data_IF_749884800270
#
_entry.id   IF_749884800270
#
_cell.length_a   1.000
_cell.length_b   1.000
_cell.length_c   1.000
_cell.angle_alpha   90.00
_cell.angle_beta   90.00
_cell.angle_gamma   90.00
#
_symmetry.space_group_name_H-M   'P 1'
#
loop_
_entity.id
_entity.type
_entity.pdbx_description
1 polymer ?
#
# COMPACT_ATOMS: atom_id res chain seq x y z
N UNK A 1 -18.44 -9.35 -58.49
CA UNK A 1 -17.37 -9.09 -58.10
C UNK A 1 -17.15 -9.29 -56.87
N UNK A 2 -16.11 -9.80 -55.96
CA UNK A 2 -16.62 -9.96 -54.91
C UNK A 2 -17.08 -9.48 -53.47
N UNK A 3 -17.55 -10.58 -53.22
CA UNK A 3 -18.02 -11.15 -51.66
C UNK A 3 -17.22 -12.20 -51.15
N UNK A 4 -15.89 -11.88 -50.30
CA UNK A 4 -15.53 -12.85 -49.54
C UNK A 4 -14.21 -12.09 -48.65
N UNK A 5 -13.93 -11.56 -47.34
CA UNK A 5 -13.13 -10.84 -46.92
C UNK A 5 -13.11 -10.48 -45.43
N UNK A 6 -14.00 -10.45 -45.08
CA UNK A 6 -14.54 -10.33 -43.33
C UNK A 6 -15.04 -11.47 -42.48
N UNK A 7 -14.12 -12.19 -42.28
CA UNK A 7 -14.27 -13.24 -41.44
C UNK A 7 -13.43 -13.77 -40.52
N UNK A 8 -12.97 -13.36 -39.32
CA UNK A 8 -12.32 -13.96 -38.31
C UNK A 8 -10.68 -14.04 -38.37
N UNK A 9 -10.42 -13.47 -37.80
CA UNK A 9 -8.63 -13.61 -37.16
C UNK A 9 -9.42 -13.02 -35.94
N UNK A 10 -10.15 -14.40 -35.12
CA UNK A 10 -10.37 -14.46 -33.56
C UNK A 10 -9.31 -15.13 -33.23
N UNK A 11 -8.16 -14.76 -32.43
CA UNK A 11 -6.97 -14.87 -31.94
C UNK A 11 -7.49 -16.07 -31.02
N UNK A 12 -7.06 -16.85 -32.08
CA UNK A 12 -6.89 -18.96 -31.12
C UNK A 12 -6.24 -19.24 -30.18
N UNK A 13 -6.38 -18.11 -28.93
CA UNK A 13 -5.73 -18.14 -27.70
C UNK A 13 -5.32 -19.88 -27.03
N UNK A 14 -4.34 -20.43 -27.50
CA UNK A 14 -4.01 -21.79 -26.89
C UNK A 14 -4.72 -21.85 -25.71
N UNK A 15 -5.65 -23.53 -25.65
CA UNK A 15 -6.26 -24.24 -24.14
C UNK A 15 -5.57 -24.02 -23.42
N UNK A 16 -3.94 -24.21 -23.57
CA UNK A 16 -2.86 -24.76 -22.53
C UNK A 16 -2.87 -23.35 -21.82
N UNK A 17 -3.13 -22.33 -22.28
CA UNK A 17 -2.42 -20.77 -21.83
C UNK A 17 -3.96 -20.64 -20.80
N UNK A 18 -4.74 -20.40 -21.63
CA UNK A 18 -6.10 -20.13 -20.28
C UNK A 18 -6.42 -20.80 -18.94
N UNK A 19 -5.91 -21.90 -19.13
CA UNK A 19 -5.84 -22.85 -17.93
C UNK A 19 -4.67 -22.43 -16.68
N UNK A 20 -3.67 -22.01 -17.17
CA UNK A 20 -2.24 -21.50 -16.79
C UNK A 20 -3.07 -20.42 -15.88
N UNK A 21 -3.41 -19.41 -16.45
CA UNK A 21 -4.09 -18.04 -16.12
C UNK A 21 -5.26 -18.46 -14.68
N UNK A 22 -6.12 -19.33 -14.85
CA UNK A 22 -7.31 -19.20 -13.79
C UNK A 22 -6.31 -20.00 -12.96
N UNK A 23 -5.65 -21.01 -13.18
CA UNK A 23 -4.43 -21.92 -11.49
C UNK A 23 -3.98 -20.51 -10.85
N UNK A 24 -3.14 -19.48 -11.83
CA UNK A 24 -2.68 -18.29 -11.19
C UNK A 24 -3.59 -17.75 -10.28
N UNK A 25 -4.37 -17.15 -10.70
CA UNK A 25 -5.79 -16.11 -10.21
C UNK A 25 -6.07 -17.02 -9.20
N UNK A 26 -6.62 -18.11 -9.01
CA UNK A 26 -6.92 -19.22 -8.13
C UNK A 26 -5.91 -18.67 -7.05
N UNK A 27 -5.20 -18.99 -7.12
CA UNK A 27 -3.76 -19.05 -6.11
C UNK A 27 -3.39 -17.45 -5.26
N UNK A 28 -3.82 -16.60 -6.23
CA UNK A 28 -3.42 -15.22 -5.88
C UNK A 28 -4.70 -15.25 -4.90
N UNK A 29 -5.81 -15.08 -5.24
CA UNK A 29 -7.51 -15.10 -4.63
C UNK A 29 -7.20 -15.87 -3.11
N UNK A 30 -6.85 -17.41 -3.26
CA UNK A 30 -6.60 -17.78 -2.56
C UNK A 30 -5.74 -16.88 -0.93
N UNK A 31 -4.71 -16.69 -1.69
CA UNK A 31 -3.15 -15.92 -0.68
C UNK A 31 -4.20 -14.54 -0.02
N UNK A 32 -4.70 -13.94 -0.68
CA UNK A 32 -5.45 -12.51 -0.16
C UNK A 32 -6.51 -12.71 1.03
N UNK A 33 -7.32 -13.98 0.77
CA UNK A 33 -8.61 -14.13 1.67
C UNK A 33 -7.81 -14.74 2.98
N UNK A 34 -6.97 -15.33 2.67
CA UNK A 34 -6.34 -15.86 3.88
C UNK A 34 -5.08 -14.81 4.67
N UNK A 35 -4.86 -13.85 4.32
CA UNK A 35 -3.91 -12.86 4.46
C UNK A 35 -4.35 -11.66 4.79
N UNK A 36 -4.94 -10.89 4.17
CA UNK A 36 -5.50 -9.60 4.31
C UNK A 36 -5.73 -9.25 5.10
N UNK A 37 -6.97 -10.25 5.94
CA UNK A 37 -7.65 -9.22 7.49
C UNK A 37 -5.79 -9.36 8.13
N UNK A 38 -4.67 -10.37 8.43
CA UNK A 38 -3.91 -10.46 9.43
C UNK A 38 -2.77 -9.58 8.88
N UNK A 39 -2.78 -8.59 7.28
CA UNK A 39 -2.40 -7.70 6.74
C UNK A 39 -2.59 -6.26 7.13
N UNK A 40 -3.29 -6.25 7.00
CA UNK A 40 -4.58 -5.05 7.33
C UNK A 40 -4.13 -5.01 9.05
N UNK A 41 -4.69 -5.96 10.00
CA UNK A 41 -4.39 -5.77 11.24
C UNK A 41 -2.86 -5.29 11.89
N UNK A 42 -1.96 -6.41 10.84
CA UNK A 42 -0.12 -5.95 11.46
C UNK A 42 0.08 -4.43 11.21
N UNK A 43 -0.19 -4.09 9.75
CA UNK A 43 0.53 -2.59 9.14
C UNK A 43 -0.52 -1.70 9.78
N UNK A 44 -1.57 -1.54 10.00
CA UNK A 44 -2.61 -0.92 10.56
C UNK A 44 -1.78 -0.70 12.09
N UNK A 45 -1.86 -1.53 12.69
CA UNK A 45 -0.72 -1.47 14.21
C UNK A 45 0.30 -0.84 14.27
N UNK A 46 1.15 -1.05 13.16
CA UNK A 46 2.51 -0.34 12.76
C UNK A 46 1.98 1.35 12.46
N UNK A 47 1.18 1.35 11.67
CA UNK A 47 0.80 2.65 11.45
C UNK A 47 0.61 3.56 12.46
N UNK A 48 -0.51 2.66 13.08
CA UNK A 48 -1.07 3.59 14.49
C UNK A 48 0.27 3.98 15.35
N UNK A 49 1.16 3.56 14.92
CA UNK A 49 2.66 3.67 15.75
C UNK A 49 3.02 5.25 15.76
N UNK A 50 2.21 5.77 14.75
CA UNK A 50 2.42 7.28 14.26
C UNK A 50 1.77 8.09 15.65
N UNK A 51 1.31 7.74 16.34
CA UNK A 51 0.25 8.78 17.40
C UNK A 51 1.42 9.31 17.99
N UNK A 52 2.39 9.10 18.94
CA UNK A 52 3.31 9.83 20.10
C UNK A 52 3.77 10.69 18.87
N UNK A 53 4.17 10.81 17.27
CA UNK A 53 4.36 12.04 16.98
C UNK A 53 3.60 12.69 16.86
N UNK A 54 2.39 12.66 16.46
CA UNK A 54 1.40 13.52 16.81
C UNK A 54 1.18 14.65 17.78
N UNK A 55 0.93 13.91 18.97
CA UNK A 55 1.31 14.98 20.36
C UNK A 55 2.44 15.36 20.70
N UNK A 56 3.93 14.62 20.41
CA UNK A 56 5.01 15.11 20.47
C UNK A 56 6.52 14.52 19.84
N UNK A 57 6.52 15.44 18.87
CA UNK A 57 7.56 15.01 17.43
C UNK A 57 9.30 14.40 18.76
N UNK A 58 9.16 14.82 19.21
CA UNK A 58 10.35 14.37 20.23
C UNK A 58 10.70 12.81 20.00
N UNK A 59 9.09 12.50 20.02
CA UNK A 59 9.40 11.12 20.61
C UNK A 59 9.56 10.04 20.13
N UNK A 60 9.60 10.69 18.77
CA UNK A 60 10.08 9.60 17.63
C UNK A 60 11.26 10.54 16.67
N UNK A 61 11.45 10.98 17.24
CA UNK A 61 13.20 11.57 16.34
C UNK A 61 14.51 10.63 16.71
N UNK A 62 14.80 9.69 17.89
CA UNK A 62 15.46 8.54 17.59
C UNK A 62 15.02 7.57 16.86
N UNK A 63 14.02 7.43 16.48
CA UNK A 63 13.40 6.53 15.17
C UNK A 63 13.73 6.52 13.95
N UNK A 64 14.13 7.77 13.71
CA UNK A 64 14.85 8.74 12.35
C UNK A 64 16.18 8.39 12.31
N UNK A 65 16.97 8.49 13.69
CA UNK A 65 18.39 7.80 13.74
C UNK A 65 18.78 9.37 13.92
N UNK A 66 17.88 10.40 13.92
CA UNK A 66 18.70 11.57 14.61
C UNK A 66 18.99 12.12 13.51
N UNK A 67 18.49 11.46 12.19
CA UNK A 67 19.02 12.30 10.67
C UNK A 67 18.14 13.48 10.07
N UNK A 68 16.75 13.42 10.92
CA UNK A 68 16.19 14.04 10.64
C UNK A 68 15.52 15.27 11.00
N UNK A 69 15.81 16.58 11.05
CA UNK A 69 15.42 17.62 11.96
C UNK A 69 14.13 18.17 11.94
N UNK A 70 13.66 18.60 12.21
CA UNK A 70 12.28 19.74 12.20
C UNK A 70 12.32 21.12 13.50
N UNK A 71 11.96 22.04 12.69
CA UNK A 71 11.78 23.15 12.86
C UNK A 71 10.51 23.25 13.70
N UNK A 72 10.53 24.52 14.31
CA UNK A 72 9.46 24.92 15.06
C UNK A 72 8.13 25.24 14.01
N UNK A 73 8.62 25.51 12.96
CA UNK A 73 7.32 25.62 11.88
C UNK A 73 6.89 24.85 11.54
N UNK A 74 7.86 23.61 10.95
CA UNK A 74 7.10 22.33 10.27
C UNK A 74 6.47 20.96 11.44
N UNK A 75 6.75 22.11 12.90
CA UNK A 75 5.95 20.86 13.92
C UNK A 75 4.57 21.02 13.10
N UNK A 76 3.26 21.63 12.76
CA UNK A 76 2.32 21.36 13.66
C UNK A 76 1.66 20.99 12.48
N UNK A 77 2.21 20.84 11.43
CA UNK A 77 2.06 20.41 9.82
C UNK A 77 2.31 18.74 10.21
N UNK A 78 3.57 18.75 10.68
CA UNK A 78 3.98 16.99 10.68
C UNK A 78 2.95 16.04 11.65
N UNK A 79 2.73 17.13 12.89
CA UNK A 79 1.85 16.28 13.62
C UNK A 79 0.19 16.21 13.52
N UNK A 80 -0.08 17.16 12.22
CA UNK A 80 -1.47 16.89 11.77
C UNK A 80 -1.01 15.32 10.57
N UNK A 81 -0.29 15.80 10.42
CA UNK A 81 0.28 14.66 9.54
C UNK A 81 0.49 13.13 10.08
N UNK A 82 1.09 13.66 10.77
CA UNK A 82 1.03 11.91 11.45
C UNK A 82 -0.23 11.07 12.39
N UNK A 83 -1.21 12.62 12.80
CA UNK A 83 -2.87 12.03 12.99
C UNK A 83 -3.43 11.25 11.91
N UNK A 84 -3.01 12.23 10.64
CA UNK A 84 -3.52 11.21 9.74
C UNK A 84 -3.58 10.27 9.70
N UNK A 85 -2.09 10.03 9.59
CA UNK A 85 -1.50 8.47 9.25
C UNK A 85 -2.03 7.23 10.09
N UNK A 86 -2.44 7.75 11.68
CA UNK A 86 -2.73 7.38 12.68
C UNK A 86 -4.50 6.63 12.20
N UNK A 87 -4.95 7.31 11.75
CA UNK A 87 -6.53 7.31 11.81
C UNK A 87 -6.57 6.49 9.98
N UNK A 88 -5.51 6.32 9.72
CA UNK A 88 -5.70 5.75 8.07
C UNK A 88 -5.02 3.72 9.08
N UNK A 89 -3.94 4.08 10.20
CA UNK A 89 -4.11 2.90 10.55
C UNK A 89 -5.38 2.39 11.24
N UNK A 90 -5.82 3.14 11.93
CA UNK A 90 -7.40 3.27 12.33
C UNK A 90 -8.25 2.52 11.40
N UNK A 91 -8.77 3.13 10.63
CA UNK A 91 -8.92 2.46 8.87
C UNK A 91 -9.12 1.07 8.41
N UNK A 92 -7.62 0.95 7.98
CA UNK A 92 -7.02 -0.54 8.07
C UNK A 92 -7.24 -1.70 8.84
N UNK A 93 -6.87 -1.35 10.05
CA UNK A 93 -7.41 -2.15 11.10
C UNK A 93 -8.99 -2.64 11.27
N UNK A 94 -9.72 -1.51 10.84
CA UNK A 94 -11.40 -1.59 10.68
C UNK A 94 -11.71 -2.23 9.45
N UNK A 95 -11.54 -2.32 8.32
CA UNK A 95 -11.58 -3.15 7.18
C UNK A 95 -10.84 -4.37 7.35
N UNK A 96 -10.23 -4.78 8.34
CA UNK A 96 -9.90 -5.93 8.51
C UNK A 96 -10.86 -7.16 8.67
N UNK A 97 -12.15 -6.21 9.94
CA UNK A 97 -12.90 -6.62 9.88
C UNK A 97 -14.27 -6.35 9.31
N UNK A 98 -14.43 -5.69 8.55
CA UNK A 98 -15.35 -5.04 7.53
C UNK A 98 -14.92 -5.39 6.20
N UNK A 99 -15.29 -6.62 5.44
CA UNK A 99 -14.70 -6.65 3.95
C UNK A 99 -15.28 -5.49 2.93
N UNK A 100 -16.72 -4.96 2.81
CA UNK A 100 -16.98 -3.62 2.69
C UNK A 100 -16.11 -2.58 2.50
N UNK A 101 -15.36 -1.96 3.81
CA UNK A 101 -14.24 -1.18 4.13
C UNK A 101 -12.78 -1.24 2.69
N UNK A 102 -12.54 -2.33 2.35
CA UNK A 102 -11.49 -3.10 2.22
C UNK A 102 -11.03 -1.96 1.01
N UNK A 103 -12.08 -2.45 -0.07
CA UNK A 103 -11.60 -1.08 -1.38
C UNK A 103 -10.90 0.25 -1.42
N UNK A 104 -11.56 0.73 -0.97
CA UNK A 104 -11.17 2.25 -0.54
C UNK A 104 -10.18 2.48 0.68
N UNK A 105 -10.20 1.59 1.57
CA UNK A 105 -9.01 1.87 2.63
C UNK A 105 -7.39 0.90 2.19
N UNK A 106 -7.89 -0.09 1.22
CA UNK A 106 -6.54 -0.51 0.45
C UNK A 106 -6.19 0.61 -0.71
N UNK A 107 -6.94 0.96 -1.29
CA UNK A 107 -6.81 2.29 -2.23
C UNK A 107 -6.14 3.49 -1.19
N UNK A 108 -6.77 3.92 -0.28
CA UNK A 108 -6.10 5.04 0.21
C UNK A 108 -4.72 5.25 0.83
N UNK A 109 -4.88 3.87 1.61
CA UNK A 109 -3.31 3.74 2.04
C UNK A 109 -2.60 2.97 1.28
N UNK A 110 -2.61 2.26 0.27
CA UNK A 110 -1.86 1.68 -0.99
C UNK A 110 -0.99 2.86 -1.57
N UNK A 111 -1.75 4.15 -1.65
CA UNK A 111 -1.23 4.92 -2.42
C UNK A 111 -0.55 6.19 -1.73
N UNK A 112 -1.16 6.07 -0.46
CA UNK A 112 0.05 7.39 0.59
C UNK A 112 0.78 6.48 0.68
N UNK A 113 1.09 4.87 1.29
CA UNK A 113 1.95 4.46 1.41
C UNK A 113 3.11 4.38 0.34
N UNK A 114 2.86 4.28 -1.42
CA UNK A 114 3.37 4.39 -2.23
C UNK A 114 4.41 5.63 -2.58
N UNK A 115 3.27 6.45 -1.76
CA UNK A 115 3.83 8.50 -1.93
C UNK A 115 5.12 8.57 -1.23
N UNK A 116 5.58 7.38 -0.24
CA UNK A 116 6.15 7.43 0.56
C UNK A 116 7.45 6.85 0.29
N UNK A 117 7.14 5.64 -0.33
CA UNK A 117 8.37 5.16 -1.36
C UNK A 117 8.54 5.78 -2.27
N UNK A 118 7.71 6.75 -2.95
CA UNK A 118 8.28 7.04 -4.39
C UNK A 118 9.35 8.28 -3.53
N UNK A 119 8.57 9.02 -1.97
CA UNK A 119 9.46 10.80 -1.68
C UNK A 119 11.07 10.10 -1.54
N UNK A 120 10.69 8.50 -0.68
CA UNK A 120 12.39 7.99 -0.57
C UNK A 120 13.54 7.81 -1.90
N UNK A 121 12.85 7.53 -3.01
CA UNK A 121 13.59 7.33 -4.30
C UNK A 121 14.06 8.30 -4.76
N UNK A 122 13.24 9.71 -4.70
CA UNK A 122 13.38 10.57 -5.23
C UNK A 122 14.44 11.65 -4.44
N UNK A 123 14.93 11.20 -3.27
CA UNK A 123 15.68 11.99 -2.52
C UNK A 123 16.94 11.43 -2.41
N UNK A 124 17.47 10.39 -2.92
CA UNK A 124 18.41 9.28 -2.20
C UNK A 124 20.11 10.21 -2.53
N UNK A 125 19.84 11.20 -2.67
CA UNK A 125 20.97 12.61 -2.68
C UNK A 125 21.19 13.06 -1.41
N UNK A 126 20.02 12.95 -0.86
CA UNK A 126 19.87 14.04 0.91
C UNK A 126 20.23 13.36 1.44
N UNK A 127 20.84 13.34 2.60
CA UNK A 127 21.59 13.09 3.67
C UNK A 127 20.60 12.83 4.99
N UNK A 128 19.73 13.04 4.91
CA UNK A 128 18.47 13.15 5.74
C UNK A 128 17.50 11.71 5.78
N UNK A 129 17.91 10.98 4.15
CA UNK A 129 16.37 10.41 3.76
C UNK A 129 16.76 8.70 4.20
N UNK A 130 18.19 8.76 4.97
CA UNK A 130 18.34 6.96 5.45
C UNK A 130 17.66 7.40 6.72
N UNK A 131 17.35 7.99 7.62
CA UNK A 131 16.27 8.06 8.67
C UNK A 131 14.83 7.66 8.07
N UNK A 132 14.21 7.66 7.02
CA UNK A 132 13.30 7.23 6.58
C UNK A 132 13.10 5.39 6.04
N UNK A 133 14.27 5.00 6.34
CA UNK A 133 14.53 3.83 5.83
C UNK A 133 13.62 2.56 6.08
N UNK A 134 13.49 2.55 7.74
CA UNK A 134 12.51 1.75 8.41
C UNK A 134 11.40 2.12 7.97
N UNK A 135 10.53 3.43 7.35
CA UNK A 135 9.78 3.73 7.25
C UNK A 135 9.11 3.06 5.54
N UNK A 136 9.90 3.19 4.69
CA UNK A 136 9.88 2.69 3.20
C UNK A 136 10.02 1.02 3.26
N UNK A 137 10.62 0.48 3.76
CA UNK A 137 10.16 -0.93 4.34
C UNK A 137 9.16 -1.14 4.88
N UNK A 138 8.25 -0.56 5.73
CA UNK A 138 7.13 -1.21 6.02
C UNK A 138 5.81 -0.19 5.27
N UNK A 139 6.28 0.73 4.81
CA UNK A 139 5.39 1.46 3.97
C UNK A 139 5.54 0.82 2.38
N UNK A 140 6.33 0.08 1.69
CA UNK A 140 6.80 -0.36 0.75
C UNK A 140 5.96 -1.93 0.63
N UNK A 141 6.67 -2.33 1.62
CA UNK A 141 5.93 -4.08 1.78
C UNK A 141 4.17 -3.79 1.71
N UNK A 142 3.57 -3.13 2.31
CA UNK A 142 2.17 -2.75 2.15
C UNK A 142 1.78 -2.48 0.91
N UNK A 143 2.57 -1.37 0.25
CA UNK A 143 2.46 -1.01 -1.07
C UNK A 143 2.14 -1.90 -2.09
N UNK A 144 3.42 -3.00 -1.79
CA UNK A 144 3.39 -4.33 -3.20
C UNK A 144 2.51 -4.99 -2.51
N UNK A 145 1.87 -5.17 -1.11
CA UNK A 145 0.56 -6.01 -1.07
C UNK A 145 -0.72 -5.64 -1.82
N UNK A 146 -0.54 -4.06 -1.46
CA UNK A 146 -2.04 -3.30 -1.98
C UNK A 146 -1.92 -3.71 -3.25
N UNK A 147 -0.67 -3.62 -4.31
CA UNK A 147 -1.00 -4.12 -5.76
C UNK A 147 -1.26 -5.41 -5.95
N UNK A 148 -0.99 -6.45 -5.34
CA UNK A 148 -1.35 -7.69 -4.95
C UNK A 148 -3.00 -7.74 -4.83
N UNK A 149 -3.54 -7.21 -4.03
CA UNK A 149 -4.96 -7.18 -3.66
C UNK A 149 -5.69 -6.64 -4.90
N UNK A 150 -4.88 -5.42 -5.74
CA UNK A 150 -6.09 -4.93 -6.68
C UNK A 150 -5.51 -5.90 -7.98
N UNK A 151 -4.44 -6.18 -8.01
CA UNK A 151 -4.68 -7.55 -9.14
C UNK A 151 -5.50 -8.67 -8.93
N UNK A 152 -5.67 -8.85 -7.90
CA UNK A 152 -7.06 -9.94 -7.47
C UNK A 152 -8.35 -9.62 -7.84
N UNK A 153 -9.33 -10.51 -7.91
CA UNK A 153 -10.25 -10.54 -7.98
C UNK A 153 -11.48 -9.91 -6.78
N UNK A 154 -10.44 -9.81 -5.53
CA UNK A 154 -11.32 -9.12 -4.05
C UNK A 154 -10.70 -7.67 -4.04
N UNK A 155 -9.80 -7.30 -5.29
CA UNK A 155 -9.62 -5.54 -5.56
C UNK A 155 -10.56 -4.77 -6.36
N UNK A 156 -11.64 -5.77 -6.81
CA UNK A 156 -12.53 -4.73 -7.49
C UNK A 156 -14.13 -4.22 -6.85
N UNK A 157 -14.59 -3.26 -7.10
CA UNK A 157 -15.35 -2.75 -6.36
C UNK A 157 -16.77 -3.37 -6.41
#
# INVERSE_FOLDING_TARGET
MSGAGLAAETASFKPGHRRDLEAHMRTINLFIDHTVKWCLIVFGLITCGTLPMALNIETITPLFGGMVDFTASSAPALRHWAFVIFCVGVLMIAASFRPWLRFETMLLSGAEKGFIVYLFVTNLDEPWIMGYFPAVIVDGLFFLYSIVFFVSERGRP
#
